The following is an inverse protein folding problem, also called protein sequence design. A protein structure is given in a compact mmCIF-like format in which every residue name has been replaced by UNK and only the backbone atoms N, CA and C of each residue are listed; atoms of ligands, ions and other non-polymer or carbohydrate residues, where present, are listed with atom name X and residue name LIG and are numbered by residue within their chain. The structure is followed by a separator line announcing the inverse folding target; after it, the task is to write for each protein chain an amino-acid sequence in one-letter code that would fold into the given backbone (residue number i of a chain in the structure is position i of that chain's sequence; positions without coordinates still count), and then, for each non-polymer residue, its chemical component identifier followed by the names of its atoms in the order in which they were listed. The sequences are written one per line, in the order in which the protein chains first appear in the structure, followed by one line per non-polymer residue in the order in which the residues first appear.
data_IF_456673100852
#
_entry.id   IF_456673100852
#
_cell.length_a   1.000
_cell.length_b   1.000
_cell.length_c   1.000
_cell.angle_alpha   90.00
_cell.angle_beta   90.00
_cell.angle_gamma   90.00
#
_symmetry.space_group_name_H-M   'P 1'
#
loop_
_entity.id
_entity.type
_entity.pdbx_description
1 polymer ?
#
# COMPACT_ATOMS: atom_id res chain seq x y z
N UNK A 1 -5.34 20.52 -6.12
CA UNK A 1 -6.29 19.77 -5.42
C UNK A 1 -5.78 19.35 -3.84
N UNK A 2 -6.68 18.50 -3.08
CA UNK A 2 -5.97 17.76 -1.77
C UNK A 2 -5.51 16.40 -2.67
N UNK A 3 -4.26 16.61 -1.79
CA UNK A 3 -3.69 14.78 -1.89
C UNK A 3 -4.66 14.08 -1.67
N UNK A 4 -4.70 13.03 -2.38
CA UNK A 4 -5.53 11.87 -2.44
C UNK A 4 -4.66 10.33 -2.82
N UNK A 5 -4.87 9.55 -1.99
CA UNK A 5 -3.93 8.46 -2.11
C UNK A 5 -4.97 6.99 -2.95
N UNK A 6 -4.06 5.97 -3.43
CA UNK A 6 -4.84 5.30 -4.30
C UNK A 6 -3.43 3.63 -3.46
N UNK A 7 -4.24 2.71 -3.59
CA UNK A 7 -3.86 0.92 -4.14
C UNK A 7 -4.15 0.81 -5.21
N UNK A 8 -3.14 0.74 -6.39
CA UNK A 8 -3.32 0.35 -7.41
C UNK A 8 -2.97 -1.49 -7.39
N UNK A 9 -4.24 -2.30 -8.61
CA UNK A 9 -4.20 -3.72 -8.01
C UNK A 9 -3.93 -4.36 -8.91
N UNK A 10 -2.62 -5.45 -8.99
CA UNK A 10 -2.53 -6.15 -10.33
C UNK A 10 -2.38 -7.24 -9.80
N UNK A 11 -3.02 -8.45 -11.02
CA UNK A 11 -3.30 -9.76 -11.22
C UNK A 11 -1.90 -10.72 -10.99
N UNK A 12 -1.19 -11.73 -10.42
CA UNK A 12 -2.14 -12.12 -9.81
C UNK A 12 -2.27 -11.68 -8.23
N UNK A 13 -1.49 -10.95 -7.91
CA UNK A 13 -1.35 -10.08 -6.62
C UNK A 13 -0.59 -9.35 -5.93
N UNK A 14 0.14 -8.22 -6.95
CA UNK A 14 0.98 -7.45 -6.38
C UNK A 14 -0.13 -6.50 -6.80
N UNK A 15 0.35 -5.31 -5.12
CA UNK A 15 -0.14 -3.93 -5.02
C UNK A 15 0.97 -3.01 -5.10
N UNK A 16 0.55 -1.61 -5.65
CA UNK A 16 1.00 -0.21 -5.28
C UNK A 16 0.18 0.84 -4.68
N UNK A 17 0.86 1.58 -4.26
CA UNK A 17 0.57 2.54 -2.95
C UNK A 17 0.60 3.65 -4.22
N UNK A 18 -0.59 5.22 -4.52
CA UNK A 18 0.19 5.89 -4.87
C UNK A 18 -0.59 6.98 -4.63
N UNK A 19 0.19 8.29 -4.68
CA UNK A 19 -0.44 9.69 -4.38
C UNK A 19 -0.43 10.46 -5.57
N UNK A 20 -2.08 11.41 -5.53
CA UNK A 20 -2.23 12.36 -6.18
C UNK A 20 -2.84 13.67 -5.89
N UNK A 21 -2.65 14.64 -6.62
CA UNK A 21 -2.79 16.33 -6.15
C UNK A 21 -4.14 16.42 -7.50
N UNK A 22 -4.53 16.24 -7.86
CA UNK A 22 -5.52 16.09 -8.97
C UNK A 22 -6.48 14.98 -9.52
N UNK A 23 -6.64 14.65 -8.22
CA UNK A 23 -8.25 13.48 -8.74
C UNK A 23 -7.37 12.08 -9.08
N UNK A 24 -8.37 11.35 -9.92
CA UNK A 24 -8.02 9.62 -10.50
C UNK A 24 -6.91 9.67 -11.19
N UNK A 25 -5.45 8.71 -11.06
CA UNK A 25 -4.71 9.07 -12.12
C UNK A 25 -4.90 8.49 -13.26
N UNK A 26 -4.55 9.14 -14.23
CA UNK A 26 -4.71 8.69 -15.65
C UNK A 26 -4.22 7.32 -16.04
N UNK A 27 -4.09 6.32 -16.88
CA UNK A 27 -3.57 5.32 -17.09
C UNK A 27 -1.75 6.33 -18.10
N UNK A 28 -2.27 7.22 -18.53
CA UNK A 28 -1.80 7.97 -19.28
C UNK A 28 -0.06 9.24 -18.65
N UNK A 29 -0.33 9.03 -17.52
CA UNK A 29 -0.06 10.11 -16.95
C UNK A 29 1.17 9.12 -15.92
N UNK A 30 2.70 9.92 -16.02
CA UNK A 30 3.73 9.25 -15.17
C UNK A 30 3.40 9.50 -13.30
N UNK A 31 3.08 8.38 -13.11
CA UNK A 31 3.38 8.58 -11.45
C UNK A 31 3.78 7.65 -10.75
N UNK A 32 4.11 7.96 -9.90
CA UNK A 32 5.42 7.31 -8.60
C UNK A 32 4.36 6.13 -8.05
N UNK A 33 4.97 4.90 -8.30
CA UNK A 33 4.15 3.97 -7.50
C UNK A 33 5.16 3.14 -6.09
N UNK A 34 4.62 3.24 -4.89
CA UNK A 34 5.43 2.60 -3.65
C UNK A 34 4.97 1.54 -3.72
N UNK A 35 5.93 0.46 -3.36
CA UNK A 35 5.96 -1.28 -3.57
C UNK A 35 6.78 -2.08 -2.50
N UNK A 36 6.86 -3.01 -2.15
CA UNK A 36 7.84 -3.72 -1.96
C UNK A 36 7.02 -5.44 -2.50
N UNK A 37 8.69 -5.69 -3.16
CA UNK A 37 8.02 -7.04 -3.68
C UNK A 37 9.48 -8.25 -2.81
N UNK A 38 9.04 -9.26 -2.98
CA UNK A 38 9.93 -10.56 -2.72
C UNK A 38 10.97 -11.12 -3.64
N UNK A 39 12.27 -10.46 -3.46
CA UNK A 39 13.31 -11.37 -4.50
C UNK A 39 13.53 -12.88 -4.16
N UNK A 40 13.47 -13.95 -4.93
CA UNK A 40 13.95 -15.28 -4.95
C UNK A 40 15.31 -15.34 -4.41
N UNK A 41 15.78 -14.35 -4.56
CA UNK A 41 17.77 -14.52 -4.11
C UNK A 41 17.36 -14.66 -2.83
N UNK A 42 17.51 -15.88 -2.16
CA UNK A 42 18.12 -16.45 -1.42
C UNK A 42 17.32 -17.89 -1.05
N UNK A 43 17.86 -18.93 -1.46
CA UNK A 43 17.65 -19.87 -0.86
C UNK A 43 18.40 -19.82 0.79
N UNK A 44 17.46 -20.29 1.46
CA UNK A 44 18.49 -20.15 3.20
C UNK A 44 18.90 -21.24 3.10
N UNK A 45 20.56 -20.88 2.80
CA UNK A 45 21.66 -21.57 3.47
C UNK A 45 21.30 -22.21 4.85
N UNK A 46 21.35 -23.66 4.93
CA UNK A 46 20.69 -24.62 6.52
C UNK A 46 21.37 -24.14 7.34
N UNK A 47 22.27 -23.40 7.29
CA UNK A 47 23.77 -22.91 8.38
C UNK A 47 23.10 -21.74 8.94
N UNK A 48 22.14 -20.80 7.98
CA UNK A 48 22.73 -19.23 8.32
C UNK A 48 21.74 -18.88 9.43
N UNK A 49 21.07 -19.84 10.42
CA UNK A 49 20.51 -19.67 11.34
C UNK A 49 20.85 -19.42 12.54
N UNK A 50 22.36 -20.44 12.51
CA UNK A 50 23.40 -20.40 13.99
C UNK A 50 24.45 -18.97 14.02
N UNK A 51 23.77 -18.63 13.19
CA UNK A 51 25.22 -17.22 13.56
C UNK A 51 25.00 -15.67 13.41
N UNK A 52 23.93 -16.02 14.73
CA UNK A 52 22.84 -14.64 15.19
C UNK A 52 24.29 -14.24 16.33
N UNK A 53 25.10 -13.19 15.76
CA UNK A 53 25.90 -12.09 16.66
C UNK A 53 25.82 -10.98 15.74
N UNK A 54 25.47 -10.56 14.58
CA UNK A 54 25.22 -9.19 13.91
C UNK A 54 24.46 -9.52 12.93
N UNK A 55 23.17 -9.12 13.03
CA UNK A 55 22.10 -9.11 11.92
C UNK A 55 22.16 -10.09 10.43
N UNK A 56 21.08 -10.60 9.78
CA UNK A 56 20.85 -11.27 8.69
C UNK A 56 20.82 -10.20 7.86
N UNK A 57 21.11 -9.87 7.06
CA UNK A 57 20.67 -8.77 5.61
C UNK A 57 19.32 -9.49 4.97
N UNK A 58 18.40 -9.23 5.22
CA UNK A 58 17.41 -8.18 4.34
C UNK A 58 17.50 -8.96 3.27
N UNK A 59 18.03 -9.78 2.50
CA UNK A 59 18.17 -10.53 1.31
C UNK A 59 16.60 -11.26 0.95
N UNK A 60 15.74 -10.58 0.03
CA UNK A 60 14.39 -11.28 -0.51
C UNK A 60 13.34 -10.15 -0.53
N UNK A 61 13.44 -9.07 -0.25
CA UNK A 61 12.56 -7.92 -0.26
C UNK A 61 13.40 -7.02 -0.97
N UNK A 62 12.68 -5.95 -2.00
CA UNK A 62 13.23 -4.81 -2.39
C UNK A 62 12.00 -3.87 -2.54
N UNK A 63 12.22 -2.52 -3.01
CA UNK A 63 11.65 -1.67 -3.00
C UNK A 63 11.50 -1.58 -4.56
N UNK A 64 10.22 -2.00 -4.91
CA UNK A 64 9.53 -1.75 -5.88
C UNK A 64 9.20 -0.37 -6.71
N UNK A 65 10.30 0.70 -7.36
CA UNK A 65 9.44 1.76 -8.05
C UNK A 65 9.86 1.54 -9.40
N UNK A 66 8.31 2.03 -9.61
CA UNK A 66 7.48 2.27 -11.01
C UNK A 66 7.75 3.47 -11.57
N UNK A 67 9.06 4.11 -12.08
CA UNK A 67 8.94 5.29 -12.35
C UNK A 67 8.57 5.66 -13.95
N UNK A 68 7.98 4.90 -14.28
CA UNK A 68 7.34 5.32 -15.51
C UNK A 68 6.14 4.08 -16.15
N UNK A 69 5.27 4.98 -16.43
CA UNK A 69 4.17 4.47 -17.47
C UNK A 69 3.83 2.66 -17.60
N UNK A 70 4.21 2.04 -17.77
CA UNK A 70 4.03 0.48 -18.27
C UNK A 70 3.13 -0.29 -17.16
N UNK A 71 3.56 0.19 -15.55
CA UNK A 71 2.93 -0.59 -14.74
C UNK A 71 1.11 -0.44 -14.53
N UNK A 72 1.01 0.66 -14.70
CA UNK A 72 -1.07 0.64 -14.77
C UNK A 72 -1.28 0.28 -16.04
N UNK A 73 -0.48 0.29 -17.21
CA UNK A 73 -1.45 -0.47 -18.02
C UNK A 73 -1.01 -1.92 -18.74
N UNK A 74 -0.60 -2.80 -17.48
CA UNK A 74 -0.34 -4.01 -17.37
C UNK A 74 -1.54 -4.50 -17.81
N UNK A 75 -1.96 -5.70 -18.59
CA UNK A 75 -2.75 -6.62 -19.05
C UNK A 75 -2.89 -7.43 -17.77
N UNK A 76 -2.36 -7.30 -16.48
CA UNK A 76 -2.62 -7.60 -15.81
C UNK A 76 -3.00 -6.31 -14.09
N UNK A 77 -3.70 -5.06 -14.82
CA UNK A 77 -4.02 -4.26 -13.90
C UNK A 77 -5.11 -4.65 -13.36
N UNK A 78 -5.67 -4.51 -12.36
CA UNK A 78 -7.30 -4.59 -12.10
C UNK A 78 -8.27 -3.67 -11.72
N UNK A 79 -7.46 -2.18 -11.80
CA UNK A 79 -8.36 -1.12 -11.38
C UNK A 79 -7.66 -0.97 -10.08
N UNK A 80 -8.14 0.37 -9.21
CA UNK A 80 -7.79 1.07 -7.93
C UNK A 80 -8.76 1.08 -7.14
N UNK A 81 -8.15 0.74 -5.61
CA UNK A 81 -8.95 0.81 -4.41
C UNK A 81 -8.66 2.48 -4.12
N UNK A 82 -9.58 3.40 -4.02
CA UNK A 82 -9.46 4.96 -3.92
C UNK A 82 -9.67 5.57 -2.49
N UNK A 83 -9.12 6.12 -2.01
CA UNK A 83 -9.34 6.45 -0.47
C UNK A 83 -10.03 8.11 -0.47
N UNK A 84 -10.11 8.61 0.77
CA UNK A 84 -10.69 10.11 0.37
C UNK A 84 -9.57 10.81 0.71
N UNK A 85 -10.07 11.87 -0.04
CA UNK A 85 -8.64 13.17 0.04
C UNK A 85 -8.37 13.08 1.09
N UNK A 86 -7.14 13.74 1.23
CA UNK A 86 -6.50 14.39 2.53
C UNK A 86 -7.15 15.33 2.85
N UNK A 87 -7.47 15.42 4.42
CA UNK A 87 -8.25 17.09 5.01
C UNK A 87 -7.30 18.03 4.87
N UNK A 88 -5.99 18.13 5.74
CA UNK A 88 -5.01 18.87 5.71
C UNK A 88 -4.24 19.63 4.41
N UNK A 89 -4.86 20.92 4.02
CA UNK A 89 -4.78 22.16 3.06
C UNK A 89 -2.84 22.08 3.02
N UNK A 90 -2.45 22.06 3.86
CA UNK A 90 -0.31 21.87 3.62
C UNK A 90 0.14 20.53 3.47
N UNK A 91 -0.82 19.31 3.14
CA UNK A 91 -0.15 17.77 2.52
C UNK A 91 0.22 18.39 1.27
N UNK A 92 1.25 18.36 0.86
CA UNK A 92 1.94 18.47 -0.41
C UNK A 92 2.09 16.99 -0.93
N UNK A 93 2.27 16.60 -2.45
CA UNK A 93 2.72 15.63 -3.02
C UNK A 93 4.20 15.04 -2.71
N UNK A 94 4.74 16.30 -2.75
CA UNK A 94 6.30 16.00 -2.76
C UNK A 94 6.70 15.86 -1.50
N UNK A 95 5.31 16.07 -0.29
CA UNK A 95 5.88 16.07 1.37
C UNK A 95 5.67 14.03 1.46
N UNK A 96 4.36 13.90 0.21
CA UNK A 96 3.78 12.72 0.53
C UNK A 96 5.03 11.47 0.07
N UNK A 97 5.65 11.95 -1.03
CA UNK A 97 6.97 11.07 -1.79
C UNK A 97 7.81 10.80 -0.92
N UNK A 98 8.39 12.08 -0.56
CA UNK A 98 9.44 12.05 0.63
C UNK A 98 9.50 11.03 1.82
N UNK A 99 7.87 10.59 2.52
CA UNK A 99 7.93 10.38 3.34
C UNK A 99 7.74 8.80 3.13
N UNK A 100 7.52 8.43 2.62
CA UNK A 100 7.15 7.24 1.55
C UNK A 100 8.19 6.62 1.15
N UNK A 101 9.21 7.61 0.53
CA UNK A 101 11.11 7.04 0.49
C UNK A 101 11.83 6.67 1.42
N UNK A 102 11.27 7.15 2.80
CA UNK A 102 12.13 6.78 3.72
C UNK A 102 11.74 6.01 4.70
N UNK A 103 10.62 4.80 3.91
CA UNK A 103 10.12 3.96 4.92
C UNK A 103 10.94 2.87 4.74
N UNK A 104 11.24 2.08 5.72
CA UNK A 104 11.89 0.63 5.62
C UNK A 104 11.08 -0.54 4.15
N UNK A 105 11.82 -1.20 4.00
CA UNK A 105 11.31 -2.10 3.10
C UNK A 105 10.47 -3.30 4.49
N UNK A 106 11.43 -3.17 5.21
CA UNK A 106 11.02 -4.47 6.35
C UNK A 106 11.23 -3.24 7.83
N UNK A 107 10.20 -3.05 8.77
CA UNK A 107 10.73 -2.40 9.65
C UNK A 107 11.37 -3.68 10.87
N UNK A 108 12.13 -3.16 11.71
CA UNK A 108 13.04 -3.60 12.88
C UNK A 108 11.69 -4.85 13.56
N UNK A 109 10.70 -4.11 13.46
CA UNK A 109 9.79 -4.62 14.78
C UNK A 109 9.35 -5.70 14.05
N UNK A 110 9.07 -5.90 12.70
CA UNK A 110 8.55 -6.58 11.82
C UNK A 110 9.64 -7.86 11.50
N UNK A 111 11.24 -7.19 11.30
CA UNK A 111 12.22 -8.46 11.25
C UNK A 111 12.17 -9.12 12.42
N UNK A 112 12.47 -8.69 13.50
CA UNK A 112 12.85 -9.52 14.97
C UNK A 112 11.85 -10.17 15.54
N UNK A 113 10.79 -10.41 14.59
CA UNK A 113 9.85 -11.33 15.15
C UNK A 113 8.89 -12.46 13.97
N UNK A 114 9.44 -13.43 14.07
CA UNK A 114 9.54 -14.26 13.37
C UNK A 114 7.88 -14.62 12.76
N UNK A 115 6.99 -14.43 13.53
CA UNK A 115 5.51 -14.41 13.33
C UNK A 115 5.22 -13.61 11.84
N UNK A 116 5.43 -12.04 12.45
CA UNK A 116 5.34 -10.96 11.38
C UNK A 116 6.02 -11.46 10.42
N UNK A 117 7.24 -11.25 10.38
CA UNK A 117 8.06 -11.67 9.37
C UNK A 117 7.89 -12.72 8.26
N UNK A 118 7.43 -13.69 8.66
CA UNK A 118 6.53 -14.84 7.65
C UNK A 118 5.40 -14.27 6.90
N UNK A 119 4.60 -13.71 7.90
CA UNK A 119 3.39 -12.63 7.18
C UNK A 119 3.57 -11.34 6.61
N UNK A 120 4.58 -10.61 6.11
CA UNK A 120 5.12 -9.96 5.70
C UNK A 120 4.32 -9.95 4.25
N UNK A 121 3.90 -8.78 3.81
CA UNK A 121 3.81 -8.38 2.16
C UNK A 121 3.94 -7.39 1.58
N UNK A 122 3.24 -6.92 0.40
CA UNK A 122 2.83 -5.50 -0.11
C UNK A 122 2.28 -4.88 0.67
N UNK A 123 1.36 -5.84 0.69
CA UNK A 123 -0.03 -5.23 1.63
C UNK A 123 -0.17 -5.18 2.46
N UNK A 124 0.63 -5.72 3.88
CA UNK A 124 0.61 -5.46 4.86
C UNK A 124 1.47 -3.76 4.77
N UNK A 125 2.93 -3.86 4.36
CA UNK A 125 3.59 -2.57 4.02
C UNK A 125 2.76 -1.33 3.60
N UNK A 126 1.92 -1.44 2.78
CA UNK A 126 1.11 -0.41 2.71
C UNK A 126 0.09 -0.13 3.77
N UNK A 127 -0.38 -1.20 4.33
CA UNK A 127 -1.05 -0.62 5.80
C UNK A 127 -0.07 -0.01 6.49
N UNK A 128 1.10 -0.51 7.02
CA UNK A 128 1.88 0.16 7.83
C UNK A 128 1.97 1.65 7.39
N UNK A 129 2.90 1.78 6.29
CA UNK A 129 2.75 3.05 5.71
C UNK A 129 1.26 3.77 5.85
N UNK A 130 0.18 3.55 5.36
CA UNK A 130 -0.87 4.17 5.78
C UNK A 130 -1.01 4.90 7.41
N UNK A 131 -1.07 3.32 7.99
CA UNK A 131 -1.27 3.89 9.75
C UNK A 131 -0.16 4.81 10.07
N UNK A 132 0.91 4.79 10.18
CA UNK A 132 2.36 5.27 10.66
C UNK A 132 2.38 6.86 10.19
N UNK A 133 1.50 7.09 8.65
CA UNK A 133 2.29 8.39 8.27
C UNK A 133 1.38 8.98 7.86
N UNK A 134 -0.30 8.32 7.62
CA UNK A 134 -1.56 8.59 7.46
C UNK A 134 -2.30 9.63 8.20
N UNK A 135 -1.85 9.97 9.69
CA UNK A 135 -2.48 10.72 10.47
C UNK A 135 -1.82 12.29 10.21
N UNK A 136 -0.56 12.22 9.74
CA UNK A 136 0.21 13.46 9.39
C UNK A 136 -0.37 14.03 7.97
N UNK A 137 -0.75 13.04 7.02
CA UNK A 137 -1.19 13.68 5.65
C UNK A 137 -2.95 13.47 6.50
N UNK A 138 -3.44 13.73 7.67
CA UNK A 138 -5.03 14.07 7.97
C UNK A 138 -5.62 12.63 7.21
N UNK A 139 -5.07 11.29 7.44
CA UNK A 139 -5.74 10.29 6.87
C UNK A 139 -5.95 9.65 8.52
N UNK A 140 -6.68 10.47 9.46
CA UNK A 140 -6.68 9.56 10.58
C UNK A 140 -8.07 8.44 10.77
N UNK A 141 -7.55 7.53 10.55
CA UNK A 141 -8.85 6.67 10.36
C UNK A 141 -9.42 5.70 12.39
N UNK A 142 -10.54 5.54 12.08
CA UNK A 142 -11.36 5.42 13.71
C UNK A 142 -10.56 4.21 14.09
N UNK A 143 -10.55 4.46 15.67
CA UNK A 143 -9.54 3.64 16.53
C UNK A 143 -9.83 2.36 16.09
N UNK A 144 -11.28 1.52 16.16
CA UNK A 144 -11.29 0.26 15.72
C UNK A 144 -10.64 -0.46 14.60
N UNK A 145 -10.36 0.50 13.40
CA UNK A 145 -9.63 0.22 12.62
C UNK A 145 -7.99 -0.08 12.28
N UNK A 146 -7.75 0.34 13.54
CA UNK A 146 -6.32 0.32 14.10
C UNK A 146 -5.99 -0.84 14.97
N UNK A 147 -6.45 -1.66 15.14
CA UNK A 147 -6.79 -2.79 16.32
C UNK A 147 -6.39 -3.70 15.69
N UNK A 148 -4.98 -4.47 16.37
CA UNK A 148 -4.50 -5.97 15.89
C UNK A 148 -5.86 -7.18 16.18
N UNK A 149 -6.25 -7.82 15.13
CA UNK A 149 -7.00 -9.10 15.18
C UNK A 149 -6.47 -10.40 14.45
N UNK A 150 -6.89 -11.48 14.78
CA UNK A 150 -6.58 -12.70 14.40
C UNK A 150 -7.81 -12.71 13.34
N UNK A 151 -7.74 -12.88 12.02
CA UNK A 151 -8.60 -13.38 11.47
C UNK A 151 -8.20 -14.48 10.25
N UNK A 152 -8.95 -15.37 10.02
CA UNK A 152 -8.30 -16.31 9.25
C UNK A 152 -6.88 -16.63 8.95
N UNK A 153 -6.21 -16.86 10.39
CA UNK A 153 -5.40 -17.20 10.40
C UNK A 153 -3.74 -16.26 10.37
N UNK A 154 -4.79 -14.99 9.56
CA UNK A 154 -3.52 -14.44 9.81
C UNK A 154 -3.67 -13.19 10.55
N UNK A 155 -2.76 -12.17 11.01
CA UNK A 155 -2.44 -11.54 11.83
C UNK A 155 -2.86 -9.81 11.59
N UNK A 156 -3.10 -9.60 10.93
CA UNK A 156 -3.77 -7.98 10.27
C UNK A 156 -4.65 -7.13 11.52
N UNK A 157 -4.02 -5.71 10.94
CA UNK A 157 -4.94 -4.76 11.50
C UNK A 157 -6.14 -5.05 10.94
N UNK A 158 -7.62 -4.28 11.85
CA UNK A 158 -8.84 -4.26 11.30
C UNK A 158 -8.83 -3.52 9.61
N UNK A 159 -8.20 -2.82 9.76
CA UNK A 159 -7.65 -2.18 8.29
C UNK A 159 -7.38 -2.93 7.29
N UNK A 160 -6.64 -3.96 7.13
CA UNK A 160 -5.67 -4.66 6.30
C UNK A 160 -6.94 -5.50 5.80
N UNK A 161 -7.44 -6.24 6.60
CA UNK A 161 -8.76 -6.57 6.43
C UNK A 161 -10.10 -5.85 5.43
N UNK A 162 -10.24 -4.72 5.59
CA UNK A 162 -11.60 -3.80 4.93
C UNK A 162 -10.36 -3.32 3.71
N UNK A 163 -9.55 -3.62 3.49
CA UNK A 163 -8.63 -2.72 2.58
C UNK A 163 -8.61 -3.73 1.61
N UNK A 164 -8.31 -5.33 2.13
CA UNK A 164 -7.98 -6.87 1.63
C UNK A 164 -9.77 -6.92 0.66
N UNK A 165 -10.71 -7.01 1.75
CA UNK A 165 -12.21 -7.16 1.17
C UNK A 165 -12.59 -5.86 0.58
N UNK A 166 -12.48 -4.51 0.43
CA UNK A 166 -13.09 -3.64 -0.45
C UNK A 166 -11.94 -4.22 -1.87
N UNK A 167 -10.68 -4.17 -1.82
CA UNK A 167 -10.01 -4.41 -2.80
C UNK A 167 -10.43 -5.49 -3.78
N UNK A 168 -11.19 -6.91 -3.00
CA UNK A 168 -11.51 -7.98 -3.71
C UNK A 168 -13.23 -7.41 -4.40
N UNK A 169 -13.48 -6.64 -4.08
CA UNK A 169 -14.82 -6.10 -4.41
C UNK A 169 -14.53 -5.55 -5.85
N UNK A 170 -13.74 -5.28 -6.32
CA UNK A 170 -13.46 -4.66 -7.80
C UNK A 170 -13.72 -5.65 -8.43
N UNK A 171 -13.61 -6.71 -8.74
CA UNK A 171 -14.27 -7.62 -9.86
C UNK A 171 -15.66 -7.42 -10.08
N UNK A 172 -16.18 -7.00 -8.58
CA UNK A 172 -17.83 -7.57 -8.43
C UNK A 172 -18.78 -6.15 -8.55
N UNK A 173 -17.75 -4.94 -7.68
CA UNK A 173 -18.48 -3.68 -7.78
C UNK A 173 -17.97 -2.24 -8.26
N UNK A 174 -16.80 -2.95 -8.56
CA UNK A 174 -15.69 -1.18 -9.44
C UNK A 174 -16.77 -1.00 -10.03
N UNK A 175 -16.44 0.42 -10.29
CA UNK A 175 -17.32 1.23 -11.08
C UNK A 175 -16.23 1.89 -12.11
N UNK A 176 -16.28 2.76 -13.33
CA UNK A 176 -15.51 3.27 -14.31
C UNK A 176 -15.82 4.37 -13.59
N UNK A 177 -14.67 5.33 -13.27
CA UNK A 177 -14.56 7.06 -12.85
C UNK A 177 -13.86 7.16 -14.14
N UNK A 178 -13.69 8.27 -14.54
CA UNK A 178 -13.20 9.12 -15.27
C UNK A 178 -11.86 9.96 -14.76
N UNK A 179 -10.66 9.39 -15.13
CA UNK A 179 -9.44 10.09 -14.69
C UNK A 179 -9.19 11.30 -15.61
N UNK A 180 -7.95 11.79 -15.41
CA UNK A 180 -7.47 13.23 -15.43
C UNK A 180 -7.78 13.61 -16.90
N UNK A 181 -7.05 12.59 -17.90
CA UNK A 181 -6.69 12.82 -19.16
C UNK A 181 -8.18 12.15 -19.86
N UNK A 182 -9.18 12.13 -19.22
CA UNK A 182 -10.86 11.85 -19.36
C UNK A 182 -11.11 10.19 -19.86
N UNK A 183 -9.72 9.59 -19.70
CA UNK A 183 -10.01 7.68 -19.94
C UNK A 183 -10.74 7.43 -18.40
N UNK A 184 -11.47 6.12 -18.93
CA UNK A 184 -12.51 5.59 -17.91
C UNK A 184 -11.21 4.53 -17.05
N UNK A 185 -11.01 4.69 -15.75
CA UNK A 185 -9.92 3.74 -14.89
C UNK A 185 -11.53 3.10 -13.64
N UNK A 186 -11.16 1.31 -13.79
CA UNK A 186 -12.50 1.00 -12.94
C UNK A 186 -11.91 1.17 -11.25
N UNK A 187 -12.66 2.07 -10.48
CA UNK A 187 -12.71 2.33 -9.32
C UNK A 187 -13.31 1.62 -8.51
N UNK A 188 -12.70 1.15 -6.73
CA UNK A 188 -13.67 1.23 -5.89
C UNK A 188 -13.31 2.00 -5.20
N UNK A 189 -14.21 2.72 -3.95
CA UNK A 189 -13.83 3.50 -2.69
C UNK A 189 -14.32 2.63 -1.56
N UNK A 190 -13.32 3.31 -1.35
CA UNK A 190 -12.75 2.70 0.62
C UNK A 190 -14.24 3.78 1.41
N UNK A 191 -14.49 2.85 2.52
CA UNK A 191 -15.62 3.58 3.23
C UNK A 191 -15.11 5.01 3.68
N UNK A 192 -15.82 5.90 3.37
CA UNK A 192 -15.45 6.93 4.63
C UNK A 192 -15.60 7.17 6.07
N UNK A 193 -17.13 6.41 6.04
CA UNK A 193 -17.12 6.27 7.74
C UNK A 193 -15.70 5.07 8.58
N UNK A 194 -14.66 4.66 8.01
CA UNK A 194 -13.80 4.67 8.57
C UNK A 194 -12.71 4.99 8.81
N UNK A 195 -13.32 6.58 8.63
CA UNK A 195 -12.22 7.70 8.97
C UNK A 195 -12.75 8.67 10.26
N UNK A 196 -12.27 9.42 10.76
CA UNK A 196 -12.33 10.59 11.90
C UNK A 196 -13.16 11.19 11.13
N UNK A 197 -13.99 11.99 11.70
CA UNK A 197 -14.75 13.31 11.12
C UNK A 197 -13.80 14.27 11.84
N UNK A 198 -12.69 15.27 11.15
CA UNK A 198 -12.19 16.22 11.18
C UNK A 198 -12.94 17.33 11.96
#
# INVERSE_FOLDING_TARGET
MPVQFFIALYRPSHWVLLATDNGIPSLSEPIRCFGIEQTDEDEPDDDAWRNVAFGPILNGWKRSYYETRAGLMGPNFSGLLVFPPCAHESVTLAHVHNALDRLPVMPFSVSTNPMRRYQWSCKRWIVDALLRHGPGFGMTFEKRMCEESWVGMVWGTVLYHEICETAGRLERDGKMEKARDGSLVKCVRFPDEYFRSS
#
